data_IF_971538397189
#
_entry.id   IF_971538397189
#
_cell.length_a   1.000
_cell.length_b   1.000
_cell.length_c   1.000
_cell.angle_alpha   90.00
_cell.angle_beta   90.00
_cell.angle_gamma   90.00
#
_symmetry.space_group_name_H-M   'P 1'
#
loop_
_entity.id
_entity.type
_entity.pdbx_description
1 polymer ?
#
# COMPACT_ATOMS: atom_id res chain seq x y z
N UNK A 1 54.04 -37.84 13.93
CA UNK A 1 54.17 -37.02 14.86
C UNK A 1 53.17 -36.09 13.76
N UNK A 2 51.85 -36.39 13.53
CA UNK A 2 50.91 -35.20 12.36
C UNK A 2 50.35 -34.53 13.19
N UNK A 3 50.43 -33.11 13.12
CA UNK A 3 50.00 -32.15 12.86
C UNK A 3 48.58 -31.99 12.32
N UNK A 4 47.12 -32.26 13.27
CA UNK A 4 45.92 -31.78 12.14
C UNK A 4 45.45 -30.10 12.41
N UNK A 5 45.43 -29.32 11.83
CA UNK A 5 44.94 -27.86 11.51
C UNK A 5 43.48 -28.25 11.66
N UNK A 6 42.60 -27.70 12.14
CA UNK A 6 41.35 -27.36 12.42
C UNK A 6 40.95 -25.72 11.62
N UNK A 7 40.74 -26.03 10.28
CA UNK A 7 39.53 -24.66 9.80
C UNK A 7 38.67 -24.80 9.96
N UNK A 8 38.19 -23.68 11.05
CA UNK A 8 37.05 -23.25 11.39
C UNK A 8 36.48 -21.91 10.30
N UNK A 9 35.86 -22.74 9.82
CA UNK A 9 35.08 -22.12 8.71
C UNK A 9 33.83 -20.98 9.25
N UNK A 10 34.53 -19.86 9.39
CA UNK A 10 33.21 -18.43 10.05
C UNK A 10 31.94 -18.79 8.99
N UNK A 11 30.93 -19.35 9.50
CA UNK A 11 29.53 -19.00 9.08
C UNK A 11 29.65 -17.35 9.20
N UNK A 12 29.52 -16.73 8.32
CA UNK A 12 29.66 -14.80 8.13
C UNK A 12 28.11 -15.12 7.30
N UNK A 13 26.91 -15.21 8.06
CA UNK A 13 25.78 -15.04 7.53
C UNK A 13 26.03 -13.56 6.91
N UNK A 14 26.12 -13.62 5.51
CA UNK A 14 25.95 -11.95 4.86
C UNK A 14 24.80 -11.42 4.92
N UNK A 15 24.65 -10.19 4.95
CA UNK A 15 23.38 -9.60 4.74
C UNK A 15 22.70 -9.94 3.20
N UNK A 16 21.68 -10.56 2.98
CA UNK A 16 21.03 -10.57 1.71
C UNK A 16 21.14 -12.53 1.27
N UNK A 17 21.47 -13.52 2.37
CA UNK A 17 21.41 -14.68 1.89
C UNK A 17 19.79 -15.26 2.30
N UNK A 18 19.04 -14.36 2.54
CA UNK A 18 17.27 -14.52 3.17
C UNK A 18 16.77 -15.00 1.64
N UNK A 19 15.88 -15.63 1.58
CA UNK A 19 14.95 -15.52 0.30
C UNK A 19 14.56 -14.56 -0.03
N UNK A 20 14.16 -14.16 -0.70
CA UNK A 20 13.60 -12.59 -1.68
C UNK A 20 11.89 -12.33 -1.00
N UNK A 21 11.85 -11.36 -0.68
CA UNK A 21 10.27 -10.94 -0.83
C UNK A 21 9.68 -10.91 -2.09
N UNK A 22 8.27 -11.15 -2.10
CA UNK A 22 7.41 -10.70 -3.21
C UNK A 22 7.27 -9.22 -2.90
N UNK A 23 6.69 -8.42 -4.18
CA UNK A 23 6.28 -7.50 -4.42
C UNK A 23 5.26 -7.58 -4.54
N UNK A 24 4.18 -6.98 -3.97
CA UNK A 24 2.63 -6.61 -4.57
C UNK A 24 2.34 -5.25 -5.15
N UNK A 25 1.79 -4.48 -5.88
CA UNK A 25 1.17 -3.77 -6.46
C UNK A 25 -0.74 -3.76 -6.16
N UNK A 26 -1.01 -2.67 -6.50
CA UNK A 26 -2.57 -2.99 -6.73
C UNK A 26 -2.92 -1.93 -7.76
N UNK A 27 -4.10 -2.07 -8.77
CA UNK A 27 -4.37 -1.34 -9.74
C UNK A 27 -5.37 -0.25 -9.82
N UNK A 28 -5.56 0.48 -10.14
CA UNK A 28 -6.75 1.65 -10.13
C UNK A 28 -7.69 1.37 -10.84
N UNK A 29 -8.96 1.56 -10.61
CA UNK A 29 -10.15 1.97 -11.21
C UNK A 29 -9.62 1.89 -12.63
N UNK A 30 -10.26 1.08 -14.01
CA UNK A 30 -10.24 1.24 -15.02
C UNK A 30 -11.78 1.35 -15.91
N UNK A 31 -12.01 0.54 -14.76
CA UNK A 31 -14.13 0.23 -15.40
C UNK A 31 -14.80 1.31 -15.07
N UNK A 32 -15.76 1.90 -15.94
CA UNK A 32 -16.69 2.57 -15.44
C UNK A 32 -18.02 2.63 -16.17
N UNK A 33 -19.73 2.63 -15.26
CA UNK A 33 -20.52 2.75 -15.99
C UNK A 33 -20.36 3.82 -17.21
N UNK A 34 -21.34 3.82 -18.67
CA UNK A 34 -21.35 4.32 -19.64
C UNK A 34 -21.72 5.46 -19.58
N UNK A 35 -22.83 5.38 -18.40
CA UNK A 35 -23.56 6.90 -17.93
C UNK A 35 -22.86 7.38 -17.00
N UNK A 36 -22.27 7.38 -16.54
CA UNK A 36 -21.14 7.98 -15.83
C UNK A 36 -21.09 9.69 -16.17
N UNK A 37 -21.71 10.69 -14.54
CA UNK A 37 -21.90 11.79 -14.65
C UNK A 37 -20.87 12.95 -15.11
N UNK A 38 -20.81 13.21 -15.87
CA UNK A 38 -19.13 14.37 -15.73
C UNK A 38 -19.82 15.46 -14.79
N UNK A 39 -18.71 16.05 -14.00
CA UNK A 39 -18.94 16.86 -13.08
C UNK A 39 -17.73 18.24 -13.83
N UNK A 40 -18.01 19.56 -13.11
CA UNK A 40 -17.37 20.75 -13.28
C UNK A 40 -16.80 21.27 -12.04
N UNK A 41 -16.54 20.58 -11.12
CA UNK A 41 -15.72 21.06 -9.86
C UNK A 41 -14.40 19.92 -10.09
N UNK A 42 -13.40 20.42 -9.14
CA UNK A 42 -12.59 20.11 -8.85
C UNK A 42 -12.01 19.41 -6.99
N UNK A 43 -11.85 18.28 -7.25
CA UNK A 43 -11.26 17.55 -6.37
C UNK A 43 -9.97 17.36 -5.48
N UNK A 44 -9.58 17.74 -4.37
CA UNK A 44 -8.68 17.45 -3.95
C UNK A 44 -8.80 16.29 -2.74
N UNK A 45 -8.31 15.12 -2.97
CA UNK A 45 -7.73 14.00 -1.90
C UNK A 45 -6.88 14.14 -1.16
N UNK A 46 -6.67 14.38 0.51
CA UNK A 46 -6.18 14.76 1.20
C UNK A 46 -5.31 13.44 1.64
N UNK A 47 -4.42 13.18 1.97
CA UNK A 47 -4.06 11.78 2.61
C UNK A 47 -4.53 11.28 3.24
N UNK A 48 -4.40 9.58 3.25
CA UNK A 48 -5.35 9.22 4.25
C UNK A 48 -4.58 8.86 5.20
N UNK A 49 -5.57 8.79 6.18
CA UNK A 49 -4.82 8.72 7.70
C UNK A 49 -5.29 7.14 7.78
N UNK A 50 -4.38 6.37 8.94
CA UNK A 50 -4.32 4.84 9.10
C UNK A 50 -3.75 4.55 10.78
N UNK A 51 -4.54 3.55 11.23
CA UNK A 51 -3.49 3.03 12.57
C UNK A 51 -2.11 2.43 11.96
N UNK A 52 -1.14 2.79 12.96
CA UNK A 52 0.54 2.43 12.66
C UNK A 52 0.58 0.99 12.10
N UNK A 53 -0.12 -0.19 12.52
CA UNK A 53 -0.30 -1.31 11.73
C UNK A 53 -0.59 -1.68 10.71
N UNK A 54 -1.15 -0.77 9.59
CA UNK A 54 -1.34 -0.29 8.62
C UNK A 54 -0.83 -0.12 8.11
N UNK A 55 0.07 1.38 8.67
CA UNK A 55 0.30 2.33 7.68
C UNK A 55 2.25 1.98 7.79
N UNK A 56 1.97 0.82 6.79
CA UNK A 56 3.82 -0.48 6.46
C UNK A 56 3.28 -0.59 4.87
N UNK A 57 4.71 -0.97 4.63
CA UNK A 57 4.51 -2.14 3.78
C UNK A 57 4.30 -3.16 3.57
N UNK A 58 3.98 -3.78 4.98
CA UNK A 58 3.91 -5.14 5.32
C UNK A 58 2.22 -5.18 4.92
N UNK A 59 2.60 -6.88 4.52
CA UNK A 59 1.11 -7.49 4.12
C UNK A 59 0.44 -7.75 5.87
N UNK A 60 -0.64 -6.56 6.07
CA UNK A 60 -1.38 -7.34 7.60
C UNK A 60 -2.32 -8.36 7.01
N UNK A 61 -2.17 -9.35 7.95
CA UNK A 61 -3.56 -10.35 8.54
C UNK A 61 -3.94 -10.38 9.70
N UNK A 62 -5.19 -10.40 10.08
CA UNK A 62 -5.76 -10.50 10.96
C UNK A 62 -6.22 -11.77 10.99
N UNK A 63 -5.62 -12.20 12.73
CA UNK A 63 -6.25 -14.04 12.94
C UNK A 63 -7.48 -13.89 13.79
N UNK A 64 -7.52 -12.46 14.56
CA UNK A 64 -8.80 -12.38 15.41
C UNK A 64 -8.67 -10.99 15.70
N UNK A 65 -10.12 -10.39 16.29
CA UNK A 65 -10.40 -9.00 16.71
C UNK A 65 -9.34 -7.96 17.14
N UNK A 66 -8.34 -8.55 17.87
CA UNK A 66 -7.27 -8.36 18.77
C UNK A 66 -5.70 -8.42 18.40
N UNK A 67 -5.91 -9.35 17.23
CA UNK A 67 -4.17 -9.89 16.81
C UNK A 67 -4.34 -9.55 15.27
N UNK A 68 -3.02 -8.87 15.14
CA UNK A 68 -2.84 -8.08 14.01
C UNK A 68 -1.15 -8.85 13.64
N UNK A 69 -0.97 -9.56 12.23
CA UNK A 69 0.22 -10.32 12.22
C UNK A 69 0.42 -10.04 10.85
N UNK A 70 1.59 -9.88 10.00
CA UNK A 70 1.94 -9.70 8.15
C UNK A 70 2.30 -10.84 7.80
N UNK A 71 1.73 -10.88 6.32
CA UNK A 71 2.50 -12.10 5.52
C UNK A 71 4.45 -12.07 5.78
N UNK A 72 4.91 -13.35 5.41
CA UNK A 72 5.94 -13.66 5.67
C UNK A 72 6.41 -13.44 4.19
N UNK A 73 7.35 -12.58 3.81
CA UNK A 73 8.26 -12.43 2.38
C UNK A 73 6.96 -12.16 1.45
N UNK A 74 6.12 -11.18 2.00
CA UNK A 74 5.15 -10.35 1.03
C UNK A 74 5.33 -9.49 1.60
N UNK A 75 5.30 -8.10 0.79
CA UNK A 75 4.98 -6.67 0.71
C UNK A 75 4.66 -6.04 -0.09
N UNK A 76 3.56 -4.88 0.33
CA UNK A 76 3.18 -3.65 -0.67
C UNK A 76 4.32 -3.33 -1.43
N UNK A 77 4.67 -2.94 -2.26
CA UNK A 77 5.65 -1.67 -2.87
C UNK A 77 6.00 -0.26 -2.25
N UNK A 78 4.87 0.27 -1.70
CA UNK A 78 4.70 1.49 -1.01
C UNK A 78 3.26 1.41 0.87
N UNK A 79 3.56 2.28 1.19
CA UNK A 79 2.69 2.15 2.47
C UNK A 79 1.65 2.28 1.93
N UNK A 80 0.61 1.57 2.68
CA UNK A 80 -0.95 1.00 2.46
C UNK A 80 -1.26 2.17 1.97
N UNK A 81 -1.88 3.22 2.82
CA UNK A 81 -2.79 4.46 3.10
C UNK A 81 -2.03 5.20 1.90
N UNK A 82 -0.46 5.39 1.23
CA UNK A 82 -0.12 6.26 0.85
C UNK A 82 -0.29 5.54 -1.22
N UNK A 83 -0.36 3.85 -0.79
CA UNK A 83 -1.42 3.35 -2.25
C UNK A 83 -2.51 3.40 -2.67
N UNK A 84 -3.38 3.10 -1.25
CA UNK A 84 -4.59 3.75 -1.74
C UNK A 84 -5.28 4.99 -2.38
N UNK A 85 -4.43 5.92 -1.49
CA UNK A 85 -4.17 7.75 -1.93
C UNK A 85 -4.25 7.72 -3.75
N UNK A 86 -3.41 7.23 -3.71
CA UNK A 86 -2.89 7.22 -5.21
C UNK A 86 -3.34 6.65 -6.22
N UNK A 87 -3.91 5.33 -5.69
CA UNK A 87 -5.11 4.39 -6.91
C UNK A 87 -6.47 5.31 -6.57
N UNK A 88 -7.14 5.89 -5.80
CA UNK A 88 -7.78 6.93 -5.52
C UNK A 88 -7.77 8.13 -6.64
N UNK A 89 -7.03 8.77 -6.67
CA UNK A 89 -6.49 9.70 -7.36
C UNK A 89 -6.77 9.61 -9.21
N UNK A 90 -5.61 8.22 -9.28
CA UNK A 90 -5.79 7.57 -10.40
C UNK A 90 -7.11 7.39 -11.59
N UNK A 91 -8.28 6.43 -10.31
CA UNK A 91 -9.02 6.12 -10.39
C UNK A 91 -10.24 7.33 -10.77
N UNK A 92 -10.00 8.13 -9.95
CA UNK A 92 -10.78 9.61 -10.63
C UNK A 92 -10.58 10.18 -12.35
N UNK A 93 -9.12 10.41 -11.97
CA UNK A 93 -8.60 10.47 -13.42
C UNK A 93 -8.78 10.04 -14.60
N UNK A 94 -8.90 8.39 -14.05
CA UNK A 94 -9.11 7.50 -14.80
C UNK A 94 -10.39 7.40 -16.02
N UNK A 95 -11.47 7.58 -14.88
CA UNK A 95 -13.12 7.91 -15.47
C UNK A 95 -13.26 9.07 -16.29
N UNK A 96 -12.21 10.32 -16.57
CA UNK A 96 -12.12 11.26 -17.61
C UNK A 96 -13.74 12.08 -17.16
N UNK A 97 -14.34 12.07 -16.24
CA UNK A 97 -16.14 13.03 -15.83
C UNK A 97 -15.37 13.99 -14.91
N UNK A 98 -14.12 13.73 -14.34
CA UNK A 98 -14.12 15.11 -13.06
C UNK A 98 -13.02 15.81 -14.15
N UNK A 99 -13.27 17.11 -13.86
CA UNK A 99 -12.22 18.33 -14.67
C UNK A 99 -10.87 18.21 -13.94
N UNK A 100 -10.65 18.16 -12.77
CA UNK A 100 -9.66 18.00 -12.29
C UNK A 100 -9.28 17.38 -10.61
N UNK A 101 -8.67 16.34 -10.39
CA UNK A 101 -8.73 15.80 -8.99
C UNK A 101 -6.64 15.94 -8.72
N UNK A 102 -6.76 15.95 -7.54
CA UNK A 102 -4.99 16.14 -7.20
C UNK A 102 -4.64 15.77 -5.75
N UNK A 103 -3.63 15.22 -5.44
CA UNK A 103 -3.44 15.11 -3.79
C UNK A 103 -2.82 16.37 -2.87
N UNK A 104 -2.36 17.19 -3.66
CA UNK A 104 -1.76 18.51 -2.88
C UNK A 104 -2.80 19.71 -3.02
N UNK A 105 -2.85 20.47 -1.81
CA UNK A 105 -3.75 21.67 -2.11
C UNK A 105 -2.46 22.61 -2.82
N UNK A 106 -1.18 22.68 -2.71
CA UNK A 106 -0.40 23.52 -3.53
C UNK A 106 -0.78 23.83 -4.66
N UNK A 107 -1.56 24.44 -5.47
CA UNK A 107 -2.05 24.46 -7.04
C UNK A 107 -3.17 24.36 -7.78
N UNK A 108 -4.00 23.29 -6.79
CA UNK A 108 -5.23 23.10 -7.26
C UNK A 108 -6.45 23.95 -6.42
N UNK A 109 -7.17 24.72 -6.60
CA UNK A 109 -8.28 25.47 -5.62
C UNK A 109 -9.46 24.45 -5.86
N UNK A 110 -9.45 23.20 -4.97
CA UNK A 110 -10.30 22.66 -4.91
C UNK A 110 -11.35 23.19 -5.00
N UNK A 111 -12.80 22.76 -5.40
CA UNK A 111 -14.29 22.91 -4.77
C UNK A 111 -14.32 22.18 -3.77
N UNK A 112 -13.88 20.73 -3.98
CA UNK A 112 -14.06 19.40 -2.64
C UNK A 112 -13.08 19.33 -2.33
N UNK A 113 -12.98 18.95 -0.94
CA UNK A 113 -12.21 18.14 -0.22
C UNK A 113 -12.49 16.81 0.03
N UNK A 114 -11.71 15.63 -0.44
CA UNK A 114 -11.82 13.89 -0.04
C UNK A 114 -10.95 13.49 1.14
N UNK A 115 -11.94 13.70 2.14
CA UNK A 115 -10.73 12.97 3.77
C UNK A 115 -10.37 11.16 3.70
N UNK A 116 -10.00 10.60 3.93
CA UNK A 116 -10.10 9.32 4.01
C UNK A 116 -9.33 8.72 5.16
N UNK A 117 -10.05 7.56 5.71
CA UNK A 117 -9.51 7.20 7.14
C UNK A 117 -9.00 5.67 6.68
N UNK A 118 -8.16 5.08 6.21
CA UNK A 118 -7.94 3.31 6.09
C UNK A 118 -8.24 2.46 7.13
N UNK A 119 -9.18 2.02 7.35
CA UNK A 119 -9.34 1.48 9.42
C UNK A 119 -9.06 -0.34 8.73
N UNK A 120 -9.36 -1.00 7.72
CA UNK A 120 -9.25 -2.71 7.71
C UNK A 120 -8.47 -2.45 6.14
N UNK A 121 -7.40 -2.81 6.51
CA UNK A 121 -6.53 -3.00 5.19
C UNK A 121 -6.15 -4.23 5.22
N UNK A 122 -6.53 -5.45 5.80
CA UNK A 122 -6.01 -7.06 5.96
C UNK A 122 -6.59 -8.15 5.53
N UNK A 123 -5.59 -8.98 5.15
CA UNK A 123 -5.95 -10.62 4.99
C UNK A 123 -7.03 -11.02 6.31
N UNK A 124 -8.02 -11.99 6.18
CA UNK A 124 -9.23 -12.10 7.00
C UNK A 124 -9.48 -13.93 6.81
N UNK A 125 -8.91 -14.87 7.77
CA UNK A 125 -9.50 -15.97 7.50
C UNK A 125 -10.64 -16.43 8.09
N UNK A 126 -11.47 -16.57 7.15
CA UNK A 126 -12.88 -17.44 7.95
C UNK A 126 -12.28 -18.52 8.43
N UNK A 127 -13.30 -18.68 9.71
CA UNK A 127 -12.97 -19.80 10.29
C UNK A 127 -13.67 -20.99 9.51
#
# INVERSE_FOLDING_TARGET
MAVLGLAAACDIALPGTGERSQLYVLTPKSTYPDDLPKVDWQLLVEQTTSPAGLDTQRIAVAYSQIELDYFARSNWTDRAPEMVLRLMVESFENSGKIIAVGRDAIGLRSNILLKTELREFQAEYDR
#
